data_IF_297090867843
#
_entry.id   IF_297090867843
#
_cell.length_a   1.000
_cell.length_b   1.000
_cell.length_c   1.000
_cell.angle_alpha   90.00
_cell.angle_beta   90.00
_cell.angle_gamma   90.00
#
_symmetry.space_group_name_H-M   'P 1'
#
loop_
_entity.id
_entity.type
_entity.pdbx_description
1 polymer ?
#
# COMPACT_ATOMS: atom_id res chain seq x y z
N UNK A 1 66.58 -15.67 -4.17
CA UNK A 1 66.10 -15.14 -5.46
C UNK A 1 64.71 -15.18 -5.30
N UNK A 2 63.57 -14.91 -4.65
CA UNK A 2 62.53 -15.20 -4.28
C UNK A 2 61.58 -14.46 -5.34
N UNK A 3 61.23 -15.11 -6.09
CA UNK A 3 59.55 -14.29 -6.73
C UNK A 3 58.64 -14.46 -5.78
N UNK A 4 58.06 -13.12 -5.44
CA UNK A 4 56.79 -13.10 -5.21
C UNK A 4 55.69 -12.82 -6.04
N UNK A 5 55.05 -13.70 -6.63
CA UNK A 5 53.80 -13.38 -6.61
C UNK A 5 52.85 -12.70 -6.37
N UNK A 6 52.17 -11.54 -6.93
CA UNK A 6 51.31 -10.73 -6.48
C UNK A 6 49.92 -11.49 -6.75
N UNK A 7 49.16 -11.96 -6.19
CA UNK A 7 48.02 -12.52 -6.64
C UNK A 7 46.78 -11.30 -6.52
N UNK A 8 46.62 -10.65 -7.49
CA UNK A 8 45.50 -9.63 -7.53
C UNK A 8 44.13 -10.50 -7.45
N UNK A 9 42.95 -10.46 -5.94
CA UNK A 9 42.34 -10.63 -5.94
C UNK A 9 40.39 -9.69 -6.54
N UNK A 10 40.38 -9.99 -7.26
CA UNK A 10 39.19 -8.91 -7.93
C UNK A 10 38.13 -9.52 -6.77
N UNK A 11 38.33 -8.75 -6.29
CA UNK A 11 37.03 -8.74 -5.21
C UNK A 11 35.81 -8.24 -6.11
N UNK A 12 34.96 -8.89 -6.32
CA UNK A 12 33.91 -8.93 -7.02
C UNK A 12 32.96 -8.37 -5.61
N UNK A 13 33.08 -6.84 -5.99
CA UNK A 13 31.88 -6.21 -5.44
C UNK A 13 30.27 -6.46 -6.04
N UNK A 14 29.51 -6.98 -5.58
CA UNK A 14 28.24 -7.68 -5.76
C UNK A 14 27.11 -6.36 -5.57
N UNK A 15 27.10 -5.86 -5.88
CA UNK A 15 25.69 -4.88 -5.70
C UNK A 15 24.98 -5.37 -4.83
N UNK A 16 24.91 -5.43 -3.54
CA UNK A 16 23.67 -5.45 -2.97
C UNK A 16 22.66 -4.82 -3.50
N UNK A 17 21.64 -5.72 -4.22
CA UNK A 17 20.12 -5.16 -4.38
C UNK A 17 19.71 -4.79 -3.32
N UNK A 18 19.99 -3.44 -2.77
CA UNK A 18 18.44 -2.84 -1.45
C UNK A 18 17.46 -3.69 -2.21
N UNK A 19 16.96 -4.17 -1.32
CA UNK A 19 15.84 -4.48 -1.56
C UNK A 19 14.58 -3.69 -1.36
N UNK A 20 14.23 -2.58 -2.40
CA UNK A 20 13.72 -1.35 -2.43
C UNK A 20 12.00 -1.70 -1.83
N UNK A 21 12.06 -0.87 -0.95
CA UNK A 21 10.51 -0.79 -0.07
C UNK A 21 9.63 0.34 -1.27
N UNK A 22 9.13 -0.23 -2.52
CA UNK A 22 8.72 0.58 -3.40
C UNK A 22 7.68 1.55 -3.22
N UNK A 23 6.41 1.39 -2.64
CA UNK A 23 5.68 1.78 -1.86
C UNK A 23 5.70 2.53 -0.90
N UNK A 24 7.23 2.60 0.24
CA UNK A 24 7.26 3.28 1.12
C UNK A 24 6.90 5.17 0.88
N UNK A 25 6.33 5.07 1.99
CA UNK A 25 5.65 6.40 2.17
C UNK A 25 4.13 6.53 2.91
N UNK A 26 3.45 7.64 2.72
CA UNK A 26 1.90 7.94 3.33
C UNK A 26 1.19 8.29 1.93
N UNK A 27 -0.13 7.19 2.25
CA UNK A 27 -0.56 7.16 1.10
C UNK A 27 -2.58 7.49 1.26
N UNK A 28 -3.50 7.93 0.61
CA UNK A 28 -4.72 7.99 0.94
C UNK A 28 -5.67 7.63 0.09
N UNK A 29 -6.55 7.08 0.18
CA UNK A 29 -7.52 7.18 -0.91
C UNK A 29 -7.99 8.44 -1.78
N UNK A 30 -7.70 8.25 -3.32
CA UNK A 30 -8.21 9.41 -3.70
C UNK A 30 -10.02 8.94 -3.95
N UNK A 31 -10.44 9.76 -3.44
CA UNK A 31 -11.73 9.44 -3.49
C UNK A 31 -12.48 10.02 -5.20
N UNK A 32 -11.91 11.07 -6.07
CA UNK A 32 -12.32 11.68 -6.81
C UNK A 32 -12.15 10.56 -8.07
N UNK A 33 -10.84 9.98 -7.84
CA UNK A 33 -10.47 8.92 -8.94
C UNK A 33 -10.80 7.44 -8.58
N UNK A 34 -11.18 7.11 -7.86
CA UNK A 34 -11.76 6.08 -7.32
C UNK A 34 -12.99 5.71 -7.47
N UNK A 35 -13.96 7.19 -7.27
CA UNK A 35 -15.00 6.87 -7.88
C UNK A 35 -15.56 7.39 -9.54
N UNK A 36 -14.75 7.59 -9.86
CA UNK A 36 -14.66 7.88 -11.47
C UNK A 36 -14.28 6.42 -11.84
N UNK A 37 -13.38 5.62 -11.42
CA UNK A 37 -13.04 4.18 -11.68
C UNK A 37 -14.13 3.39 -11.17
N UNK A 38 -15.16 3.66 -10.09
CA UNK A 38 -16.09 3.15 -10.04
C UNK A 38 -17.56 3.12 -10.98
N UNK A 39 -17.90 4.36 -11.42
CA UNK A 39 -18.73 4.75 -11.89
C UNK A 39 -18.73 3.84 -13.76
N UNK A 40 -17.63 3.34 -13.86
CA UNK A 40 -16.96 2.74 -15.07
C UNK A 40 -16.93 1.29 -15.22
N UNK A 41 -17.57 0.42 -13.90
CA UNK A 41 -17.82 -0.78 -13.44
C UNK A 41 -19.53 -1.18 -14.17
N UNK A 42 -18.69 -2.38 -14.21
CA UNK A 42 -20.43 -3.16 -14.85
C UNK A 42 -20.58 -3.73 -13.68
N UNK A 43 -22.24 -3.71 -14.18
CA UNK A 43 -23.05 -4.77 -13.53
C UNK A 43 -23.09 -4.83 -11.82
N UNK A 44 -22.97 -2.80 -11.33
CA UNK A 44 -23.41 -2.78 -10.46
C UNK A 44 -24.58 -2.60 -9.40
N UNK A 45 -24.30 -3.26 -8.35
CA UNK A 45 -25.63 -3.25 -7.70
C UNK A 45 -26.28 -2.05 -6.82
N UNK A 46 -27.47 -1.09 -6.96
CA UNK A 46 -27.57 -0.45 -6.23
C UNK A 46 -27.69 -0.42 -4.60
N UNK A 47 -27.35 -1.66 -4.19
CA UNK A 47 -26.71 -1.46 -3.38
C UNK A 47 -25.31 -1.27 -2.95
N UNK A 48 -24.29 -1.91 -3.85
CA UNK A 48 -22.93 -0.88 -3.83
C UNK A 48 -23.23 0.22 -4.62
N UNK A 49 -23.74 0.59 -4.95
CA UNK A 49 -23.90 2.37 -6.05
C UNK A 49 -24.37 3.32 -4.27
N UNK A 50 -25.39 2.80 -3.34
CA UNK A 50 -25.60 3.25 -2.09
C UNK A 50 -24.24 3.15 -1.23
N UNK A 51 -23.75 1.77 -1.06
CA UNK A 51 -22.44 1.84 -0.22
C UNK A 51 -21.15 2.94 -0.53
N UNK A 52 -20.56 2.56 -2.04
CA UNK A 52 -19.54 3.32 -2.47
C UNK A 52 -19.64 4.75 -3.08
N UNK A 53 -20.76 4.87 -3.20
CA UNK A 53 -21.16 6.14 -3.64
C UNK A 53 -21.39 7.63 -2.28
N UNK A 54 -22.03 7.00 -1.15
CA UNK A 54 -22.08 7.99 0.12
C UNK A 54 -20.54 7.78 1.55
N UNK A 55 -19.56 8.74 1.35
CA UNK A 55 -18.57 8.83 1.99
C UNK A 55 -17.63 7.89 2.12
N UNK A 56 -17.38 6.70 1.37
CA UNK A 56 -17.26 5.10 1.94
C UNK A 56 -15.09 5.81 1.28
N UNK A 57 -15.40 6.13 0.33
CA UNK A 57 -13.86 6.20 -0.29
C UNK A 57 -13.00 7.48 0.47
N UNK A 58 -11.72 8.02 0.27
CA UNK A 58 -11.23 8.88 0.43
C UNK A 58 -10.65 9.36 1.89
N UNK A 59 -11.42 8.52 2.74
CA UNK A 59 -10.99 8.52 4.11
C UNK A 59 -10.17 7.47 5.22
N UNK A 60 -9.45 6.19 4.03
CA UNK A 60 -8.28 5.51 4.15
C UNK A 60 -7.26 6.23 3.72
N UNK A 61 -6.07 6.24 5.11
CA UNK A 61 -4.97 6.52 5.25
C UNK A 61 -3.63 5.19 5.31
N UNK A 62 -2.54 5.25 4.62
CA UNK A 62 -2.12 3.90 4.59
C UNK A 62 -0.64 4.66 5.10
N UNK A 63 0.44 4.47 5.89
CA UNK A 63 1.61 4.54 6.42
C UNK A 63 2.55 3.08 6.22
N UNK A 64 3.04 3.02 4.85
CA UNK A 64 3.76 2.27 4.07
C UNK A 64 5.35 1.98 4.40
N UNK A 65 5.87 1.21 5.42
CA UNK A 65 7.09 0.48 5.22
C UNK A 65 7.73 -0.61 5.06
N UNK A 66 8.75 -0.83 5.02
CA UNK A 66 9.31 -1.96 4.22
C UNK A 66 8.82 -3.11 4.43
N UNK A 67 8.22 -3.73 5.84
CA UNK A 67 7.64 -4.95 6.13
C UNK A 67 6.57 -4.90 6.61
N UNK A 68 5.52 -3.76 6.71
CA UNK A 68 4.11 -3.73 7.58
C UNK A 68 3.73 -2.34 7.08
N UNK A 69 2.18 -2.34 6.84
CA UNK A 69 1.30 -1.45 6.36
C UNK A 69 0.74 -0.88 8.20
N UNK A 70 0.69 0.38 7.95
CA UNK A 70 -0.38 0.89 8.80
C UNK A 70 -1.68 1.71 8.48
N UNK A 71 -3.39 1.20 8.33
CA UNK A 71 -4.13 1.15 7.80
C UNK A 71 -4.67 2.29 8.80
N UNK A 72 -5.21 3.39 8.41
CA UNK A 72 -5.76 4.08 9.16
C UNK A 72 -7.47 5.11 8.89
N UNK A 73 -8.26 4.72 9.26
CA UNK A 73 -9.89 5.15 9.01
C UNK A 73 -10.82 5.44 9.92
N UNK A 74 -11.19 6.66 10.10
CA UNK A 74 -12.07 7.20 10.80
C UNK A 74 -11.53 6.96 12.54
N UNK A 75 -12.16 5.84 13.43
CA UNK A 75 -12.11 5.50 14.25
C UNK A 75 -10.86 3.80 14.57
N UNK A 76 -10.97 3.55 13.03
CA UNK A 76 -9.78 2.30 13.14
C UNK A 76 -8.51 2.49 12.96
N UNK A 77 -7.61 1.48 13.00
CA UNK A 77 -6.79 1.25 12.82
C UNK A 77 -6.07 -0.18 12.67
N UNK A 78 -5.17 -0.57 11.86
CA UNK A 78 -4.97 -1.92 11.51
C UNK A 78 -3.21 -1.80 11.25
N UNK A 79 -2.46 -2.65 11.92
CA UNK A 79 -1.41 -2.74 11.76
C UNK A 79 -0.99 -4.58 11.24
N UNK A 80 -0.59 -4.45 10.01
CA UNK A 80 0.27 -5.89 9.07
C UNK A 80 0.93 -6.06 8.73
N UNK A 81 1.73 -6.71 9.02
CA UNK A 81 3.20 -7.49 7.98
C UNK A 81 2.98 -7.55 6.84
N UNK A 82 3.97 -7.47 6.02
CA UNK A 82 3.57 -8.28 4.52
C UNK A 82 4.57 -8.35 4.23
N UNK A 83 4.95 -9.67 3.16
CA UNK A 83 5.84 -9.85 2.67
C UNK A 83 6.14 -9.35 0.94
N UNK A 84 7.12 -8.95 0.59
CA UNK A 84 7.74 -8.06 -0.87
C UNK A 84 7.68 -9.56 -1.56
N UNK A 85 6.51 -9.77 -2.46
CA UNK A 85 6.64 -10.84 -3.40
C UNK A 85 7.49 -10.84 -4.60
N UNK A 86 7.13 -9.32 -5.44
CA UNK A 86 8.05 -9.52 -6.33
C UNK A 86 7.45 -7.96 -6.43
N UNK A 87 8.24 -6.95 -7.38
CA UNK A 87 8.05 -5.47 -7.60
C UNK A 87 8.91 -5.16 -9.48
N UNK A 88 8.39 -4.18 -10.04
CA UNK A 88 8.82 -3.73 -11.30
C UNK A 88 8.37 -2.24 -11.16
N UNK A 89 8.40 -1.89 -11.85
CA UNK A 89 8.34 -0.08 -12.25
C UNK A 89 6.70 0.23 -12.12
N UNK A 90 6.05 -0.85 -12.85
CA UNK A 90 4.34 -1.24 -13.26
C UNK A 90 3.94 -1.38 -12.12
N UNK A 91 4.05 -2.65 -11.04
CA UNK A 91 3.32 -2.88 -10.07
C UNK A 91 4.38 -3.68 -8.67
N UNK A 92 3.93 -3.71 -7.72
CA UNK A 92 4.32 -4.13 -6.61
C UNK A 92 3.53 -5.34 -6.19
N UNK A 93 3.70 -6.56 -6.23
CA UNK A 93 2.88 -7.52 -5.53
C UNK A 93 3.64 -7.72 -3.86
N UNK A 94 2.84 -7.71 -2.50
CA UNK A 94 2.59 -8.22 -1.34
C UNK A 94 1.97 -9.31 -1.29
N UNK A 95 2.21 -10.22 -0.34
CA UNK A 95 1.45 -11.23 0.63
C UNK A 95 1.37 -10.97 2.03
N UNK A 96 0.11 -10.73 2.30
CA UNK A 96 0.00 -10.62 4.14
C UNK A 96 -1.33 -11.11 4.45
N UNK A 97 -1.35 -11.51 5.78
CA UNK A 97 -2.53 -11.85 6.25
C UNK A 97 -3.37 -10.91 7.16
N UNK A 98 -4.79 -10.99 6.34
CA UNK A 98 -6.02 -9.96 6.73
C UNK A 98 -6.85 -10.56 7.55
N UNK A 99 -7.58 -10.06 8.73
CA UNK A 99 -7.86 -10.82 9.82
C UNK A 99 -9.54 -11.34 9.03
N UNK A 100 -10.24 -10.17 7.76
CA UNK A 100 -11.17 -10.85 7.19
C UNK A 100 -10.96 -12.16 6.37
N UNK A 101 -10.10 -11.54 5.30
CA UNK A 101 -9.64 -12.48 4.45
C UNK A 101 -8.41 -13.07 4.53
N UNK A 102 -8.03 -13.82 5.79
CA UNK A 102 -6.97 -14.55 5.59
C UNK A 102 -5.64 -14.62 4.92
N UNK A 103 -5.18 -14.91 4.20
CA UNK A 103 -3.74 -14.74 3.56
C UNK A 103 -4.47 -14.62 2.16
N UNK A 104 -3.64 -12.92 1.66
CA UNK A 104 -3.88 -12.31 1.01
C UNK A 104 -2.82 -12.16 -0.12
N UNK A 105 -2.97 -12.12 -1.41
CA UNK A 105 -2.24 -11.88 -2.14
C UNK A 105 -2.38 -10.25 -2.92
N UNK A 106 -1.80 -9.27 -3.14
CA UNK A 106 -2.37 -8.41 -3.28
C UNK A 106 -1.56 -7.66 -4.58
N UNK A 107 -1.91 -6.89 -5.99
CA UNK A 107 -0.97 -6.32 -6.80
C UNK A 107 -1.02 -4.94 -6.40
N UNK A 108 -0.52 -3.94 -6.55
CA UNK A 108 -0.58 -2.53 -6.42
C UNK A 108 -0.14 -2.39 -7.70
N UNK A 109 -0.65 -1.34 -8.66
CA UNK A 109 -0.57 -1.48 -10.16
C UNK A 109 -0.12 0.31 -9.87
N UNK A 110 1.35 0.81 -10.25
CA UNK A 110 1.89 2.01 -10.14
C UNK A 110 0.91 2.94 -11.80
N UNK A 111 0.74 3.69 -10.96
CA UNK A 111 -0.32 4.80 -11.87
C UNK A 111 0.13 6.50 -11.69
N UNK A 112 0.72 6.80 -12.46
CA UNK A 112 1.89 8.10 -12.26
C UNK A 112 2.52 8.58 -10.54
N UNK A 113 1.56 9.42 -9.82
CA UNK A 113 2.43 9.40 -8.71
C UNK A 113 1.69 8.80 -7.81
N UNK A 114 0.25 7.86 -7.93
CA UNK A 114 -0.42 6.77 -7.22
C UNK A 114 -0.09 5.39 -7.27
N UNK A 115 -0.27 4.53 -6.93
CA UNK A 115 -0.75 3.43 -6.92
C UNK A 115 -2.50 2.82 -6.96
N UNK A 116 -2.75 2.09 -7.35
CA UNK A 116 -4.35 1.48 -7.09
C UNK A 116 -4.19 -0.11 -7.21
N UNK A 117 -5.01 -0.44 -6.32
CA UNK A 117 -5.82 -1.41 -6.07
C UNK A 117 -7.35 -1.99 -6.47
N UNK A 118 -7.10 -3.15 -7.13
CA UNK A 118 -8.61 -3.91 -7.99
C UNK A 118 -9.69 -4.33 -7.25
N UNK A 119 -10.40 -3.68 -7.10
CA UNK A 119 -11.78 -3.95 -5.93
C UNK A 119 -13.06 -5.05 -6.57
N UNK A 120 -13.44 -5.94 -5.71
CA UNK A 120 -14.75 -6.54 -6.17
C UNK A 120 -14.25 -7.20 -7.44
N UNK A 121 -13.23 -7.82 -7.66
CA UNK A 121 -13.25 -8.94 -8.70
C UNK A 121 -12.52 -7.93 -9.65
N UNK A 122 -12.28 -7.41 -9.43
CA UNK A 122 -11.40 -6.01 -10.72
C UNK A 122 -12.45 -5.29 -11.30
N UNK A 123 -13.37 -5.01 -10.90
CA UNK A 123 -14.53 -4.39 -11.47
C UNK A 123 -14.25 -2.88 -11.47
N UNK A 124 -13.44 -2.55 -10.61
CA UNK A 124 -13.05 -0.93 -10.30
C UNK A 124 -11.71 -0.82 -9.32
N UNK A 125 -11.19 0.41 -9.73
CA UNK A 125 -9.67 0.53 -8.54
C UNK A 125 -10.51 1.19 -7.92
N UNK A 126 -9.22 1.31 -6.48
CA UNK A 126 -9.11 2.05 -5.38
C UNK A 126 -7.70 2.70 -6.11
N UNK A 127 -7.90 4.04 -5.43
CA UNK A 127 -6.39 4.80 -5.88
C UNK A 127 -5.93 5.31 -4.88
N UNK A 128 -4.49 5.06 -4.31
CA UNK A 128 -4.15 5.87 -3.49
C UNK A 128 -2.56 6.58 -3.72
N UNK A 129 -3.15 7.87 -3.20
CA UNK A 129 -1.98 8.87 -4.10
C UNK A 129 -1.25 9.22 -2.52
N UNK A 130 0.07 10.37 -2.68
CA UNK A 130 0.68 10.21 -1.89
C UNK A 130 0.18 11.78 -1.03
N UNK A 131 0.68 11.62 0.26
CA UNK A 131 0.10 12.69 1.13
C UNK A 131 1.59 13.07 2.33
N UNK A 132 1.36 13.94 3.03
CA UNK A 132 2.63 14.50 3.34
C UNK A 132 2.01 13.81 5.26
N UNK A 133 3.51 13.37 5.45
CA UNK A 133 3.56 12.53 6.99
C UNK A 133 2.41 13.33 8.16
N UNK A 134 2.25 14.78 7.59
CA UNK A 134 1.69 15.42 8.42
C UNK A 134 -0.16 15.45 8.25
N UNK A 135 -0.43 14.72 7.26
CA UNK A 135 -1.48 14.45 6.72
C UNK A 135 -2.08 13.53 7.49
N UNK A 136 -0.96 12.68 7.23
CA UNK A 136 -1.48 10.77 8.12
C UNK A 136 -1.28 11.32 9.76
N UNK A 137 -0.11 12.09 10.10
CA UNK A 137 -0.44 11.78 11.64
C UNK A 137 -1.30 12.78 12.17
N UNK A 138 -1.87 13.62 11.57
CA UNK A 138 -3.39 14.00 12.07
C UNK A 138 -4.15 12.88 12.18
N UNK A 139 -4.57 12.12 11.10
CA UNK A 139 -5.60 11.26 11.21
C UNK A 139 -5.52 10.25 12.05
N UNK A 140 -4.00 9.56 12.04
CA UNK A 140 -3.97 8.53 13.56
C UNK A 140 -4.24 9.23 14.70
N UNK A 141 -3.71 10.12 14.97
CA UNK A 141 -3.87 11.32 16.84
C UNK A 141 -5.67 11.09 16.20
N UNK A 142 -6.56 11.65 14.91
CA UNK A 142 -7.67 11.52 15.73
C UNK A 142 -8.84 10.00 16.10
N UNK A 143 -7.94 9.25 15.13
CA UNK A 143 -8.35 8.01 15.34
C UNK A 143 -8.01 7.45 16.55
N UNK A 144 -6.87 7.38 17.31
CA UNK A 144 -6.09 7.42 18.53
C UNK A 144 -7.02 7.84 19.95
N UNK A 145 -7.80 8.83 19.35
CA UNK A 145 -8.44 9.87 20.43
C UNK A 145 -9.86 9.59 20.63
N UNK A 146 -10.36 8.94 19.36
CA UNK A 146 -11.55 8.43 18.99
C UNK A 146 -11.73 7.18 19.73
N UNK A 147 -10.95 6.20 19.65
CA UNK A 147 -10.64 4.93 20.26
C UNK A 147 -10.81 5.14 22.13
N UNK A 148 -12.30 4.84 22.77
CA UNK A 148 -12.13 4.64 24.23
C UNK A 148 -11.50 3.76 25.06
N UNK A 149 -10.68 4.39 25.78
CA UNK A 149 -9.83 3.63 26.95
C UNK A 149 -9.63 2.18 26.95
N UNK A 150 -8.65 1.52 26.10
CA UNK A 150 -8.37 0.36 26.37
C UNK A 150 -9.37 -0.92 25.77
N UNK A 151 -9.26 -1.34 24.82
CA UNK A 151 -9.37 -3.16 24.91
C UNK A 151 -8.01 -3.64 24.89
#
# INVERSE_FOLDING_TARGET
>A
MMKLHLLIAILLVLPLRVIGCPLEGYWKSDEEKTLASFRQAKDVTPKQMEVFENNFFGKLFMHIECRKFTSVMDDWIEISSYELVSSSSKSVIIRYTSELEGEVVREAKIEGNCYSLEINGGQFKEYFCPVSAKAYNKAIKFAQQAAPDGQ
#
